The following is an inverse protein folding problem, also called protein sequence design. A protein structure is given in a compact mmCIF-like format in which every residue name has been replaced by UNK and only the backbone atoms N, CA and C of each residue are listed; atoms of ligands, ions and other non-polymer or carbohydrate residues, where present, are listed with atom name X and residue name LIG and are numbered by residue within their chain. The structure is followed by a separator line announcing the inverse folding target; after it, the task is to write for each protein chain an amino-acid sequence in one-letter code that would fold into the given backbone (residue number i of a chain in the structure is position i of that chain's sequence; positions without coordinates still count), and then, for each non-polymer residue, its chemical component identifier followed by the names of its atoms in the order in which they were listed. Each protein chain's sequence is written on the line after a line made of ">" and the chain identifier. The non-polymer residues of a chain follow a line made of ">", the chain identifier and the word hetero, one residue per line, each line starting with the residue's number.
data_IF_453535246765
#
_entry.id   IF_453535246765
#
_cell.length_a   1.000
_cell.length_b   1.000
_cell.length_c   1.000
_cell.angle_alpha   90.00
_cell.angle_beta   90.00
_cell.angle_gamma   90.00
#
_symmetry.space_group_name_H-M   'P 1'
#
loop_
_entity.id
_entity.type
_entity.pdbx_description
1 polymer ?
#
# COMPACT_ATOMS: atom_id res chain seq x y z
N UNK A 1 -21.85 19.51 -4.11
CA UNK A 1 -21.26 18.86 -5.02
C UNK A 1 -20.89 17.42 -4.59
N UNK A 2 -21.50 17.00 -5.87
CA UNK A 2 -21.67 15.37 -6.48
C UNK A 2 -19.89 14.63 -6.23
N UNK A 3 -19.79 14.69 -5.46
CA UNK A 3 -17.95 13.83 -5.00
C UNK A 3 -18.25 12.40 -5.40
N UNK A 4 -19.26 11.92 -5.82
CA UNK A 4 -19.17 10.16 -6.04
C UNK A 4 -20.00 9.69 -7.51
N UNK A 5 -19.55 9.10 -8.06
CA UNK A 5 -19.50 8.94 -9.53
C UNK A 5 -21.47 8.47 -9.40
N UNK A 6 -22.39 8.76 -10.19
CA UNK A 6 -23.58 8.18 -10.17
C UNK A 6 -23.74 7.04 -10.61
N UNK A 7 -23.03 6.39 -10.60
CA UNK A 7 -22.79 4.86 -11.04
C UNK A 7 -21.55 4.00 -10.48
N UNK A 8 -21.68 2.79 -10.14
CA UNK A 8 -20.44 2.29 -10.20
C UNK A 8 -19.50 1.87 -11.09
N UNK A 9 -18.36 2.07 -11.21
CA UNK A 9 -17.46 1.55 -11.86
C UNK A 9 -17.46 0.17 -12.05
N UNK A 10 -17.60 0.02 -13.66
CA UNK A 10 -17.30 -1.11 -13.94
C UNK A 10 -16.16 -2.17 -13.76
N UNK A 11 -16.29 -3.37 -13.14
CA UNK A 11 -15.50 -4.31 -12.53
C UNK A 11 -15.36 -5.77 -13.57
N UNK A 12 -13.77 -5.73 -13.86
CA UNK A 12 -13.79 -7.20 -14.07
C UNK A 12 -13.08 -8.19 -13.23
N UNK A 13 -13.34 -9.20 -13.10
CA UNK A 13 -13.04 -10.51 -12.83
C UNK A 13 -11.73 -11.07 -13.15
N UNK A 14 -11.48 -12.45 -12.66
CA UNK A 14 -10.87 -13.11 -13.43
C UNK A 14 -9.06 -12.47 -13.81
N UNK A 15 -9.04 -11.63 -13.25
CA UNK A 15 -7.35 -11.14 -13.89
C UNK A 15 -6.58 -11.45 -12.70
N UNK A 16 -6.84 -12.37 -12.23
CA UNK A 16 -5.69 -12.79 -10.50
C UNK A 16 -6.57 -14.33 -10.59
N UNK A 17 -5.18 -14.98 -11.47
CA UNK A 17 -5.37 -16.16 -12.05
C UNK A 17 -3.96 -16.90 -11.32
N UNK A 18 -3.53 -17.97 -11.92
CA UNK A 18 -2.05 -18.69 -11.51
C UNK A 18 -1.20 -17.67 -12.23
N UNK A 19 -1.43 -17.45 -13.34
CA UNK A 19 -0.22 -16.73 -14.14
C UNK A 19 -0.60 -15.51 -13.68
N UNK A 20 -0.83 -14.53 -12.88
CA UNK A 20 -0.85 -13.46 -12.35
C UNK A 20 0.24 -13.19 -11.39
N UNK A 21 1.15 -13.85 -10.93
CA UNK A 21 2.17 -13.99 -10.09
C UNK A 21 3.48 -14.30 -11.09
N UNK A 22 3.34 -15.10 -12.32
CA UNK A 22 4.57 -15.09 -13.09
C UNK A 22 4.70 -13.98 -13.90
N UNK A 23 5.78 -13.13 -13.20
CA UNK A 23 5.92 -11.89 -13.45
C UNK A 23 7.17 -11.66 -13.18
N UNK A 24 8.59 -12.27 -14.24
CA UNK A 24 10.40 -11.95 -13.53
C UNK A 24 10.36 -11.00 -14.59
N UNK A 25 9.72 -10.66 -15.43
CA UNK A 25 10.50 -9.82 -16.51
C UNK A 25 9.16 -8.42 -16.84
N UNK A 26 8.66 -8.59 -16.03
CA UNK A 26 6.94 -7.54 -16.12
C UNK A 26 6.24 -7.46 -14.67
N UNK A 27 5.86 -6.22 -14.83
CA UNK A 27 4.78 -6.21 -13.78
C UNK A 27 3.76 -6.19 -14.56
N UNK A 28 2.47 -6.99 -13.03
CA UNK A 28 1.21 -7.10 -13.53
C UNK A 28 0.60 -5.86 -12.56
N UNK A 29 -0.80 -5.74 -12.36
CA UNK A 29 -0.93 -4.88 -11.08
C UNK A 29 -2.69 -4.88 -11.53
N UNK A 30 -3.52 -5.24 -10.56
CA UNK A 30 -4.96 -4.76 -10.22
C UNK A 30 -5.06 -3.60 -9.60
N UNK A 31 -6.01 -2.63 -9.73
CA UNK A 31 -6.34 -1.71 -8.62
C UNK A 31 -7.66 -2.15 -7.86
N UNK A 32 -7.50 -2.13 -6.53
CA UNK A 32 -8.57 -3.11 -6.02
C UNK A 32 -9.16 -2.15 -4.81
N UNK A 33 -9.17 -0.64 -5.16
CA UNK A 33 -10.45 0.67 -4.98
C UNK A 33 -9.46 1.45 -3.99
N UNK A 34 -9.52 2.85 -3.89
CA UNK A 34 -8.97 3.65 -3.47
C UNK A 34 -7.86 3.58 -3.72
N UNK A 35 -6.47 3.66 -2.40
CA UNK A 35 -4.27 3.41 -2.74
C UNK A 35 -4.14 2.01 -2.89
N UNK A 36 -5.82 1.03 -2.39
CA UNK A 36 -5.00 -0.74 -2.63
C UNK A 36 -5.34 -0.80 -4.09
N UNK A 37 -3.27 -1.52 -4.15
CA UNK A 37 -2.84 -2.42 -5.29
C UNK A 37 -2.79 -3.35 -5.19
N UNK A 38 -2.79 -4.60 -6.24
CA UNK A 38 -2.07 -5.64 -6.16
C UNK A 38 -1.30 -6.06 -6.99
N UNK A 39 -0.14 -5.72 -6.70
CA UNK A 39 1.05 -5.91 -7.49
C UNK A 39 2.03 -7.05 -7.96
N UNK A 40 2.17 -7.39 -9.22
CA UNK A 40 2.71 -8.68 -9.17
C UNK A 40 4.45 -8.35 -10.03
N UNK A 41 5.79 -8.38 -9.22
CA UNK A 41 6.49 -8.28 -10.10
C UNK A 41 7.68 -8.79 -9.20
N UNK A 42 8.68 -9.64 -10.31
CA UNK A 42 9.63 -10.66 -9.70
C UNK A 42 8.93 -11.95 -9.33
N UNK A 43 7.98 -12.42 -10.15
CA UNK A 43 6.88 -13.33 -9.52
C UNK A 43 6.69 -13.08 -7.42
N UNK A 44 6.45 -12.09 -7.17
CA UNK A 44 6.29 -11.72 -5.56
C UNK A 44 5.15 -10.54 -6.08
N UNK A 45 4.20 -11.26 -4.88
CA UNK A 45 2.78 -10.35 -4.82
C UNK A 45 3.20 -9.31 -3.57
N UNK A 46 2.83 -7.92 -4.16
CA UNK A 46 2.98 -6.79 -3.19
C UNK A 46 1.52 -6.12 -3.22
N UNK A 47 1.03 -6.33 -1.99
CA UNK A 47 -0.46 -5.04 -1.63
C UNK A 47 0.25 -3.94 -1.07
N UNK A 48 0.11 -2.39 -1.97
CA UNK A 48 -0.24 -1.43 -1.37
C UNK A 48 -1.52 -1.04 -0.42
N UNK A 49 -1.16 -0.43 0.23
CA UNK A 49 -2.39 -0.09 1.69
C UNK A 49 -3.45 -0.43 1.88
N UNK A 50 -3.97 -1.67 1.59
CA UNK A 50 -4.60 -2.80 1.32
C UNK A 50 -5.83 -2.85 2.32
N UNK A 51 -7.28 -2.19 2.18
CA UNK A 51 -8.11 -1.50 2.88
C UNK A 51 -9.55 -2.70 2.32
N UNK A 52 -9.75 -3.36 3.01
CA UNK A 52 -11.36 -4.45 2.72
C UNK A 52 -12.38 -4.13 3.44
N UNK A 53 -12.37 -3.62 4.44
CA UNK A 53 -13.34 -3.27 5.17
C UNK A 53 -14.15 -1.94 4.37
N UNK A 54 -15.65 -2.24 5.13
CA UNK A 54 -16.57 -1.50 3.65
C UNK A 54 -16.52 0.29 4.53
N UNK A 55 -15.77 0.47 5.81
CA UNK A 55 -15.42 2.02 5.86
C UNK A 55 -14.32 2.01 6.28
N UNK A 56 -13.81 3.44 5.81
CA UNK A 56 -12.68 3.72 6.23
C UNK A 56 -12.27 4.49 7.63
N UNK A 57 -13.30 4.22 9.02
CA UNK A 57 -13.33 4.67 10.25
C UNK A 57 -13.52 3.67 10.95
N UNK A 58 -12.99 4.16 12.11
CA UNK A 58 -12.83 2.99 13.79
C UNK A 58 -14.74 3.03 13.79
N UNK A 59 -15.64 3.49 12.99
CA UNK A 59 -16.97 3.70 13.00
C UNK A 59 -17.73 3.29 11.73
N UNK A 60 -17.67 2.02 12.11
CA UNK A 60 -18.46 1.31 10.74
C UNK A 60 -19.93 1.76 9.85
N UNK A 61 -20.26 3.08 10.38
CA UNK A 61 -21.49 3.96 10.03
C UNK A 61 -20.90 5.50 9.50
N UNK A 62 -19.97 5.83 9.62
CA UNK A 62 -19.11 6.54 8.97
C UNK A 62 -17.76 6.45 8.19
N UNK A 63 -17.73 7.54 7.08
CA UNK A 63 -17.29 7.24 6.37
C UNK A 63 -17.27 5.31 5.11
N UNK A 64 -18.43 5.45 4.43
CA UNK A 64 -18.55 4.77 3.92
C UNK A 64 -17.81 4.27 2.46
N UNK A 65 -17.26 3.24 2.00
CA UNK A 65 -16.81 2.85 0.66
C UNK A 65 -17.86 3.78 -0.19
N UNK A 66 -17.29 4.07 -1.37
CA UNK A 66 -18.46 3.83 -2.48
C UNK A 66 -19.05 2.59 -2.90
N UNK A 67 -17.76 1.84 -3.50
CA UNK A 67 -18.11 0.17 -3.50
C UNK A 67 -16.93 -0.42 -3.36
N UNK A 68 -17.27 -1.75 -2.96
CA UNK A 68 -16.51 -3.03 -2.62
C UNK A 68 -15.47 -3.28 -3.26
N UNK A 69 -14.27 -3.99 -2.96
CA UNK A 69 -13.47 -4.06 -3.77
C UNK A 69 -13.75 -5.05 -4.89
N UNK A 70 -13.26 -5.33 -5.69
CA UNK A 70 -13.77 -6.26 -6.65
C UNK A 70 -13.68 -7.66 -6.05
N UNK A 71 -12.28 -7.82 -5.34
CA UNK A 71 -12.39 -9.12 -4.84
C UNK A 71 -12.39 -9.35 -3.80
N UNK A 72 -12.30 -10.65 -2.49
CA UNK A 72 -12.54 -10.89 -1.33
C UNK A 72 -11.30 -11.03 -0.91
N UNK A 73 -10.89 -10.90 0.06
CA UNK A 73 -9.80 -11.18 1.00
C UNK A 73 -9.21 -12.78 0.37
N UNK A 74 -9.82 -13.57 0.67
CA UNK A 74 -9.69 -15.28 0.64
C UNK A 74 -9.84 -15.49 -1.15
N UNK A 75 -10.24 -14.53 -1.58
CA UNK A 75 -9.90 -14.81 -3.03
C UNK A 75 -8.54 -14.41 -3.46
N UNK A 76 -8.05 -13.62 -2.86
CA UNK A 76 -6.12 -13.33 -3.27
C UNK A 76 -5.50 -14.83 -3.16
N UNK A 77 -4.53 -14.26 -4.11
CA UNK A 77 -3.25 -15.56 -3.94
C UNK A 77 -2.49 -15.42 -2.76
N UNK A 78 -1.25 -16.27 -2.45
CA UNK A 78 -0.83 -15.99 -1.65
C UNK A 78 0.07 -14.34 -1.65
N UNK A 79 0.45 -13.17 -0.42
CA UNK A 79 0.52 -12.06 -0.64
C UNK A 79 2.14 -12.25 0.18
N UNK A 80 3.54 -12.29 -0.63
CA UNK A 80 4.14 -12.33 0.02
C UNK A 80 4.58 -10.65 0.86
N UNK A 81 4.27 -9.11 0.76
CA UNK A 81 4.94 -8.05 1.22
C UNK A 81 3.16 -7.54 1.14
N UNK A 82 3.00 -6.71 2.25
CA UNK A 82 1.78 -5.89 2.67
C UNK A 82 2.89 -4.15 2.78
N UNK A 83 2.93 -3.35 1.60
CA UNK A 83 3.52 -1.72 1.47
C UNK A 83 2.54 -1.20 2.15
N UNK A 84 3.20 -0.12 3.63
CA UNK A 84 2.17 0.52 3.71
C UNK A 84 2.34 2.16 3.84
N UNK A 85 1.68 3.13 2.78
CA UNK A 85 2.31 4.34 3.19
C UNK A 85 2.21 5.31 4.45
N UNK A 86 1.22 5.06 4.96
CA UNK A 86 0.92 5.72 6.39
C UNK A 86 -0.16 4.79 7.13
N UNK A 87 -0.61 6.05 8.10
CA UNK A 87 -1.65 5.26 9.19
C UNK A 87 -2.68 5.88 9.12
N UNK A 88 -3.24 6.34 8.33
CA UNK A 88 -5.02 6.52 8.21
C UNK A 88 -5.47 5.83 7.70
N UNK A 89 -7.00 5.58 8.60
CA UNK A 89 -8.15 4.59 8.07
C UNK A 89 -8.09 3.75 6.68
N UNK A 90 -7.98 4.29 5.64
CA UNK A 90 -8.36 4.46 4.47
C UNK A 90 -7.30 3.89 3.56
N UNK A 91 -5.91 3.53 4.25
CA UNK A 91 -4.50 3.38 3.90
C UNK A 91 -4.18 2.12 4.99
N UNK A 92 -4.46 1.77 6.40
CA UNK A 92 -3.91 0.98 7.27
C UNK A 92 -5.44 0.30 7.98
N UNK A 93 -6.17 -0.75 7.31
CA UNK A 93 -7.08 -1.72 7.81
C UNK A 93 -6.70 -2.66 8.56
N UNK A 94 -7.05 -2.55 10.08
CA UNK A 94 -7.50 -3.41 11.14
C UNK A 94 -7.59 -4.67 10.78
N UNK A 95 -8.89 -4.57 9.96
CA UNK A 95 -9.77 -6.33 10.10
C UNK A 95 -8.71 -6.60 8.55
N UNK A 96 -7.85 -6.42 7.84
CA UNK A 96 -7.36 -6.29 6.93
C UNK A 96 -5.56 -6.96 7.29
N UNK A 97 -5.01 -6.35 7.85
CA UNK A 97 -3.99 -6.96 8.64
C UNK A 97 -3.90 -7.88 9.46
N UNK A 98 -5.27 -7.78 10.12
CA UNK A 98 -5.41 -9.26 11.14
C UNK A 98 -5.39 -10.57 10.15
N UNK A 99 -6.13 -10.61 8.45
CA UNK A 99 -6.16 -11.23 7.79
C UNK A 99 -5.39 -12.10 7.77
N UNK A 100 -4.03 -11.23 7.34
CA UNK A 100 -2.54 -11.46 6.98
C UNK A 100 -1.47 -12.25 8.29
N UNK A 101 -1.80 -11.56 9.39
CA UNK A 101 -1.38 -12.60 10.48
C UNK A 101 -0.35 -13.90 10.44
N UNK A 102 -1.35 -14.77 9.93
CA UNK A 102 -1.17 -16.04 9.99
C UNK A 102 -0.37 -16.53 8.82
N UNK A 103 -0.47 -15.64 7.64
CA UNK A 103 0.07 -15.78 6.33
C UNK A 103 1.64 -15.92 5.77
N UNK A 104 2.83 -15.73 6.75
CA UNK A 104 3.57 -15.97 6.02
C UNK A 104 4.14 -14.22 5.36
N UNK A 105 2.96 -13.48 5.49
CA UNK A 105 3.48 -11.80 4.50
C UNK A 105 4.07 -11.08 5.53
N UNK A 106 5.17 -10.49 5.03
CA UNK A 106 5.71 -9.22 5.55
C UNK A 106 5.37 -8.02 5.34
N UNK A 107 5.12 -7.53 6.46
CA UNK A 107 4.29 -5.80 6.52
C UNK A 107 5.76 -4.83 6.20
N UNK A 108 6.17 -4.16 5.41
CA UNK A 108 6.70 -2.96 5.51
C UNK A 108 6.45 -1.63 5.31
N UNK A 109 6.53 -0.83 6.04
CA UNK A 109 6.36 0.47 6.66
C UNK A 109 7.38 1.41 6.85
N UNK A 110 6.81 2.73 6.97
CA UNK A 110 7.46 3.62 7.37
C UNK A 110 7.94 3.72 8.83
N UNK A 111 8.25 4.08 9.82
CA UNK A 111 8.37 4.64 10.98
C UNK A 111 7.47 4.63 11.81
N UNK A 112 7.31 3.81 13.07
CA UNK A 112 6.08 4.51 14.24
C UNK A 112 5.02 3.54 13.82
N UNK A 113 4.87 2.94 12.59
CA UNK A 113 3.54 1.82 12.05
C UNK A 113 3.71 0.41 13.07
N UNK A 114 4.68 -0.10 12.56
CA UNK A 114 5.01 -1.25 14.20
C UNK A 114 4.24 -1.22 15.51
N UNK A 115 3.65 0.23 15.88
CA UNK A 115 3.19 0.52 16.86
C UNK A 115 1.49 -0.22 16.99
N UNK A 116 1.09 -0.03 15.39
CA UNK A 116 -0.14 -0.58 15.34
C UNK A 116 -0.33 -1.96 15.45
N UNK A 117 0.73 -2.46 14.11
CA UNK A 117 1.02 -3.58 14.07
C UNK A 117 1.10 -4.86 14.72
N UNK A 118 1.91 -4.39 15.86
CA UNK A 118 2.23 -5.21 16.94
C UNK A 118 1.04 -4.97 18.00
N UNK A 119 0.52 -4.27 18.55
CA UNK A 119 -0.77 -4.08 18.91
C UNK A 119 -1.80 -5.04 18.15
N UNK A 120 -1.61 -5.28 17.04
CA UNK A 120 -3.00 -5.68 16.44
C UNK A 120 -2.41 -7.52 16.33
N UNK A 121 -1.28 -7.67 16.96
CA UNK A 121 -1.02 -9.06 16.57
C UNK A 121 -0.22 -9.68 16.11
N UNK A 122 0.47 -8.31 14.79
CA UNK A 122 1.65 -8.90 13.84
C UNK A 122 3.27 -9.43 14.47
N UNK A 123 3.32 -10.52 14.60
CA UNK A 123 4.87 -10.58 14.66
C UNK A 123 5.54 -10.26 14.51
N UNK A 124 6.74 -9.67 15.48
CA UNK A 124 8.05 -8.45 15.03
C UNK A 124 8.76 -8.92 14.05
N UNK A 125 9.17 -9.98 14.08
CA UNK A 125 9.64 -10.93 12.42
C UNK A 125 9.05 -10.73 11.83
N UNK A 126 7.93 -10.37 11.33
CA UNK A 126 7.12 -10.24 10.41
C UNK A 126 6.95 -8.38 9.56
N UNK A 127 7.50 -7.91 10.50
CA UNK A 127 7.44 -6.53 10.35
C UNK A 127 9.00 -5.46 10.09
N UNK A 128 8.95 -4.38 9.39
CA UNK A 128 10.16 -3.76 8.38
C UNK A 128 9.28 -2.63 8.62
N UNK A 129 10.35 -1.70 9.39
CA UNK A 129 10.39 0.05 9.45
C UNK A 129 11.46 0.62 8.51
N UNK A 130 11.23 1.28 8.22
CA UNK A 130 12.45 2.75 7.42
C UNK A 130 12.06 3.88 7.06
N UNK A 131 13.24 4.83 7.31
CA UNK A 131 12.88 6.33 7.35
C UNK A 131 12.90 6.90 6.08
N UNK A 132 12.72 7.82 6.01
CA UNK A 132 13.12 8.48 4.56
C UNK A 132 14.44 8.06 4.33
N UNK A 133 14.48 7.29 2.73
CA UNK A 133 15.54 7.57 1.96
C UNK A 133 16.11 5.67 2.09
N UNK A 134 15.75 5.73 3.57
CA UNK A 134 16.21 3.81 3.82
C UNK A 134 15.62 3.12 2.96
N UNK A 135 16.75 1.49 2.72
CA UNK A 135 15.89 1.12 1.89
C UNK A 135 16.32 -0.40 2.23
N UNK A 136 15.65 -1.71 2.16
CA UNK A 136 15.61 -2.92 2.34
C UNK A 136 15.62 -3.47 1.01
N UNK A 137 16.89 -4.52 1.16
CA UNK A 137 16.56 -5.74 -0.11
C UNK A 137 16.56 -7.05 0.80
N UNK A 138 15.18 -7.31 -0.02
CA UNK A 138 14.87 -8.70 0.42
C UNK A 138 14.26 -9.92 -0.96
N UNK A 139 15.71 -10.92 -1.05
CA UNK A 139 15.93 -11.33 -2.58
C UNK A 139 16.33 -10.07 -3.17
N UNK A 140 15.39 -10.40 -4.88
CA UNK A 140 15.76 -9.18 -5.78
C UNK A 140 15.13 -8.11 -6.09
N UNK A 141 14.14 -7.96 -4.58
CA UNK A 141 13.50 -6.98 -4.50
C UNK A 141 14.21 -5.98 -3.59
N UNK A 142 14.28 -4.62 -4.13
CA UNK A 142 14.49 -3.09 -3.34
C UNK A 142 12.92 -2.88 -2.81
N UNK A 143 13.40 -2.11 -1.47
CA UNK A 143 12.02 -1.29 -0.90
C UNK A 143 12.78 -0.20 -0.45
N UNK A 144 12.30 0.91 -1.20
CA UNK A 144 13.30 2.51 -0.34
C UNK A 144 11.76 3.20 0.00
N UNK A 145 11.76 3.47 1.15
CA UNK A 145 10.98 4.37 1.90
C UNK A 145 11.77 5.90 1.09
N UNK A 146 10.32 6.53 0.54
CA UNK A 146 10.44 7.96 -0.07
C UNK A 146 9.55 9.12 0.82
N UNK A 147 10.09 10.16 1.01
CA UNK A 147 9.08 11.56 1.26
C UNK A 147 8.10 11.76 0.59
N UNK A 148 7.26 12.11 1.57
CA UNK A 148 5.78 12.28 0.71
C UNK A 148 4.91 13.31 1.71
N UNK A 149 4.04 14.51 0.70
CA UNK A 149 3.87 15.89 1.67
C UNK A 149 2.30 15.28 2.06
N UNK A 150 2.53 14.74 2.70
CA UNK A 150 1.63 14.40 3.56
C UNK A 150 1.24 14.35 5.75
N UNK A 151 0.56 13.76 5.85
CA UNK A 151 0.46 13.88 7.15
C UNK A 151 0.06 12.79 7.97
N UNK A 152 0.19 12.32 9.23
CA UNK A 152 -0.05 11.04 10.04
C UNK A 152 -1.08 11.25 11.30
N UNK A 153 -2.02 10.22 11.61
CA UNK A 153 -2.33 10.27 13.19
C UNK A 153 -3.88 9.28 12.54
N UNK A 154 -5.06 8.61 13.64
CA UNK A 154 -5.87 8.26 13.99
C UNK A 154 -6.98 9.09 14.59
N UNK A 155 -6.60 9.32 15.26
CA UNK A 155 -7.24 10.31 16.51
C UNK A 155 -6.96 11.68 16.69
N UNK A 156 -7.44 12.21 15.84
CA UNK A 156 -7.18 13.67 15.51
C UNK A 156 -5.68 14.41 16.25
N UNK A 157 -5.71 15.10 16.63
CA UNK A 157 -4.63 15.96 17.40
C UNK A 157 -4.30 15.08 18.38
N UNK A 158 -4.55 14.17 19.17
CA UNK A 158 -3.86 12.97 20.30
C UNK A 158 -2.50 11.95 19.61
N UNK A 159 -2.91 12.02 18.17
CA UNK A 159 -1.37 11.01 17.63
C UNK A 159 -1.27 11.41 16.70
N UNK A 160 -1.67 12.67 16.41
CA UNK A 160 -0.76 13.58 14.86
C UNK A 160 0.31 13.35 15.04
N UNK A 161 1.04 12.67 13.80
CA UNK A 161 2.17 13.08 13.24
C UNK A 161 3.06 12.06 14.36
N UNK A 162 2.74 11.09 15.03
CA UNK A 162 3.60 10.01 15.83
C UNK A 162 4.23 8.81 15.14
N UNK A 163 3.68 8.86 13.54
CA UNK A 163 4.09 7.78 12.94
C UNK A 163 4.59 8.55 11.58
N UNK A 164 5.93 8.05 10.79
CA UNK A 164 5.90 8.50 9.81
C UNK A 164 4.86 8.22 8.65
N UNK A 165 4.79 9.03 7.22
CA UNK A 165 4.17 9.11 6.39
C UNK A 165 5.10 8.73 5.04
N UNK A 166 5.02 8.30 4.02
CA UNK A 166 5.86 7.69 2.84
C UNK A 166 5.25 7.62 1.31
N UNK A 167 6.17 7.82 0.16
CA UNK A 167 5.58 7.33 -0.55
C UNK A 167 6.75 6.03 -0.51
N UNK A 168 6.49 5.42 -1.81
CA UNK A 168 7.36 3.96 -2.59
C UNK A 168 8.26 4.03 -3.43
N UNK A 169 9.61 3.74 -3.48
CA UNK A 169 10.11 2.94 -4.93
C UNK A 169 10.41 1.67 -4.59
N UNK A 170 10.14 0.87 -5.64
CA UNK A 170 9.77 -0.69 -5.28
C UNK A 170 10.60 -0.74 -6.86
N UNK A 171 11.49 -1.76 -6.34
CA UNK A 171 12.63 -2.16 -7.62
C UNK A 171 12.84 -3.54 -7.86
N UNK A 172 13.44 -4.12 -8.76
CA UNK A 172 13.85 -5.28 -9.23
C UNK A 172 15.27 -5.03 -9.98
N UNK A 173 16.07 -5.95 -10.64
CA UNK A 173 17.01 -6.15 -11.79
C UNK A 173 16.39 -5.08 -12.62
N UNK A 174 15.79 -5.54 -13.62
CA UNK A 174 14.99 -5.18 -14.67
C UNK A 174 13.34 -4.11 -14.23
N UNK A 175 13.28 -4.16 -13.32
CA UNK A 175 11.96 -2.94 -13.41
C UNK A 175 11.67 -2.40 -12.20
N UNK A 176 11.07 -1.01 -11.89
CA UNK A 176 11.26 -0.44 -11.30
C UNK A 176 9.53 0.65 -11.24
N UNK A 177 8.79 0.66 -10.06
CA UNK A 177 7.58 0.93 -10.07
C UNK A 177 7.41 2.46 -9.00
N UNK A 178 6.81 3.43 -9.08
CA UNK A 178 7.09 4.36 -7.91
C UNK A 178 5.31 4.23 -7.50
N UNK A 179 5.26 4.51 -6.26
CA UNK A 179 3.71 4.41 -5.43
C UNK A 179 3.45 5.91 -4.73
N UNK A 180 2.85 6.68 -4.82
CA UNK A 180 2.91 7.88 -4.35
C UNK A 180 2.40 7.80 -2.38
N UNK A 181 1.75 7.21 -2.16
CA UNK A 181 0.86 6.95 -1.42
C UNK A 181 -0.35 8.17 -1.40
N UNK A 182 -0.74 8.68 -0.27
CA UNK A 182 -0.90 9.79 -0.28
C UNK A 182 0.06 11.07 0.02
N UNK A 183 -0.12 12.10 -1.26
CA UNK A 183 0.53 13.36 -1.18
C UNK A 183 0.16 14.26 -2.14
N UNK A 184 0.71 15.39 -1.44
CA UNK A 184 0.52 16.88 -2.09
C UNK A 184 2.05 17.01 -2.96
N UNK A 185 1.79 18.00 -4.06
CA UNK A 185 2.75 18.11 -4.99
C UNK A 185 3.80 19.06 -3.96
N UNK A 186 5.15 18.58 -4.28
CA UNK A 186 6.24 19.00 -3.55
C UNK A 186 7.72 18.88 -4.69
N UNK A 187 8.76 19.24 -4.21
CA UNK A 187 10.54 19.25 -4.82
C UNK A 187 10.70 17.83 -4.31
N UNK A 188 10.05 16.86 -3.04
CA UNK A 188 10.21 15.34 -3.20
C UNK A 188 10.35 15.11 -4.67
N UNK A 189 8.96 15.27 -5.09
CA UNK A 189 8.68 14.42 -6.42
C UNK A 189 9.80 14.26 -7.71
N UNK A 190 10.41 15.47 -7.58
CA UNK A 190 11.84 15.89 -8.42
C UNK A 190 12.76 14.90 -8.12
N UNK A 191 13.03 15.25 -6.59
CA UNK A 191 14.37 14.92 -6.17
C UNK A 191 14.13 12.74 -6.44
N UNK A 192 13.24 12.36 -5.74
CA UNK A 192 12.49 11.06 -6.19
C UNK A 192 13.20 10.69 -7.49
N UNK A 193 12.43 11.27 -8.82
CA UNK A 193 12.83 11.53 -9.86
C UNK A 193 14.17 11.35 -10.27
N UNK A 194 14.63 12.34 -9.67
CA UNK A 194 16.54 12.23 -10.32
C UNK A 194 17.30 11.30 -9.54
N UNK A 195 16.73 10.71 -8.63
CA UNK A 195 17.69 9.62 -7.43
C UNK A 195 17.36 8.08 -8.36
N UNK A 196 16.24 8.24 -8.09
CA UNK A 196 15.55 6.63 -8.83
C UNK A 196 15.10 6.30 -9.97
N UNK A 197 14.67 7.61 -10.64
CA UNK A 197 13.87 7.46 -12.56
C UNK A 197 14.82 6.88 -13.63
N UNK A 198 14.51 6.49 -14.46
CA UNK A 198 12.86 6.42 -14.44
C UNK A 198 12.41 5.39 -14.25
N UNK A 199 10.86 5.24 -14.04
CA UNK A 199 10.41 4.25 -13.62
C UNK A 199 9.53 3.75 -15.14
N UNK A 200 9.63 2.07 -14.37
CA UNK A 200 8.02 1.35 -15.35
C UNK A 200 6.98 1.99 -14.90
N UNK A 201 6.61 1.92 -14.19
CA UNK A 201 4.82 2.26 -13.98
C UNK A 201 5.20 3.67 -12.59
N UNK A 202 4.08 4.54 -12.93
CA UNK A 202 4.12 5.22 -11.39
C UNK A 202 2.44 5.16 -11.18
N UNK A 203 2.10 5.22 -9.83
CA UNK A 203 0.50 5.17 -9.32
C UNK A 203 0.38 6.35 -8.48
N UNK A 204 -0.05 7.56 -8.98
CA UNK A 204 -0.10 9.13 -8.19
C UNK A 204 -1.17 9.03 -7.79
N UNK A 205 -1.44 9.61 -6.45
CA UNK A 205 -2.43 10.03 -5.57
C UNK A 205 -2.60 11.56 -6.90
N UNK A 206 -3.99 11.69 -7.02
CA UNK A 206 -4.40 12.81 -7.82
C UNK A 206 -5.47 13.45 -7.21
N UNK A 207 -5.57 13.53 -5.98
CA UNK A 207 -6.81 14.49 -4.75
C UNK A 207 -7.87 13.78 -4.49
#
# INVERSE_FOLDING_TARGET
>A
NETNPKVFLPEKKNLINEDFKKSLNNIKFVWLGHSSLMISINNKIILTDPVFSPSASPFSWFIKRYQKPVYALDELPHVDYILISHDHYDHLDINTIKYFIDKNTKFIAPLGISSHLLKWGVPNNNIIELDWWDKIIIEDLHFICTPAQHFSGRKGFIDSQKTLWSSWVIRSNKKSIFFSGDSGYSDHYQNIGKKFGPFDIVFMDSG
#
